data_IF_935469236482
#
_entry.id   IF_935469236482
#
_cell.length_a   1.000
_cell.length_b   1.000
_cell.length_c   1.000
_cell.angle_alpha   90.00
_cell.angle_beta   90.00
_cell.angle_gamma   90.00
#
_symmetry.space_group_name_H-M   'P 1'
#
loop_
_entity.id
_entity.type
_entity.pdbx_description
1 polymer ?
#
# COMPACT_ATOMS: atom_id res chain seq x y z
N UNK A 1 -14.75 19.11 -80.21
CA UNK A 1 -16.27 18.65 -80.60
C UNK A 1 -16.25 17.13 -79.99
N UNK A 2 -16.27 16.91 -78.64
CA UNK A 2 -17.32 16.94 -77.94
C UNK A 2 -18.36 15.93 -78.64
N UNK A 3 -18.75 14.70 -77.72
CA UNK A 3 -19.16 14.04 -76.13
C UNK A 3 -19.78 13.34 -76.05
N UNK A 4 -19.62 11.78 -75.99
CA UNK A 4 -20.74 10.90 -75.51
C UNK A 4 -20.07 10.51 -73.97
N UNK A 5 -21.26 10.53 -73.24
CA UNK A 5 -21.34 11.07 -72.03
C UNK A 5 -21.79 9.76 -71.27
N UNK A 6 -21.47 9.10 -69.87
CA UNK A 6 -21.66 8.38 -69.30
C UNK A 6 -22.88 7.59 -68.49
N UNK A 7 -22.97 6.66 -68.69
CA UNK A 7 -23.40 6.32 -67.26
C UNK A 7 -22.47 5.07 -66.71
N UNK A 8 -22.23 5.33 -65.47
CA UNK A 8 -21.41 4.99 -64.31
C UNK A 8 -21.79 3.75 -63.60
N UNK A 9 -21.39 2.62 -63.57
CA UNK A 9 -21.16 1.35 -63.36
C UNK A 9 -20.01 1.47 -61.66
N UNK A 10 -20.59 1.75 -60.98
CA UNK A 10 -20.20 1.63 -59.53
C UNK A 10 -19.73 0.06 -59.68
N UNK A 11 -18.16 -0.44 -59.81
CA UNK A 11 -17.72 -1.65 -58.89
C UNK A 11 -16.67 -0.87 -57.79
N UNK A 12 -17.40 -1.34 -56.59
CA UNK A 12 -16.59 -1.14 -55.27
C UNK A 12 -15.26 -1.74 -54.96
N UNK A 13 -14.23 -1.31 -55.84
CA UNK A 13 -12.71 -2.24 -55.76
C UNK A 13 -12.29 -1.84 -54.31
N UNK A 14 -12.17 -3.07 -53.67
CA UNK A 14 -11.24 -2.76 -51.90
C UNK A 14 -10.39 -2.53 -52.00
N UNK A 15 -9.41 -1.87 -52.65
CA UNK A 15 -8.16 -1.44 -52.41
C UNK A 15 -7.88 -1.57 -50.81
N UNK A 16 -7.15 -2.48 -50.05
CA UNK A 16 -6.38 -1.78 -49.41
C UNK A 16 -4.98 -0.95 -49.13
N UNK A 17 -5.54 -0.07 -48.23
CA UNK A 17 -4.57 0.95 -48.08
C UNK A 17 -3.79 0.81 -47.14
N UNK A 18 -2.33 0.26 -47.90
CA UNK A 18 -0.91 0.11 -46.95
C UNK A 18 -0.56 1.51 -46.65
N UNK A 19 -0.60 1.32 -45.17
CA UNK A 19 -0.53 2.94 -44.21
C UNK A 19 -0.16 2.16 -42.76
N UNK A 20 0.49 0.84 -42.42
CA UNK A 20 0.17 0.28 -40.91
C UNK A 20 0.47 1.36 -40.07
N UNK A 21 -0.71 1.50 -39.38
CA UNK A 21 -0.55 2.70 -38.00
C UNK A 21 0.70 2.42 -37.40
N UNK A 22 1.03 3.61 -37.12
CA UNK A 22 2.59 3.59 -36.71
C UNK A 22 2.17 3.34 -34.69
N UNK A 23 1.62 2.18 -34.59
CA UNK A 23 1.23 2.04 -33.19
C UNK A 23 1.66 0.27 -32.28
N UNK A 24 2.31 0.01 -33.61
CA UNK A 24 3.04 -1.23 -33.12
C UNK A 24 4.59 -1.03 -32.31
N UNK A 25 5.01 0.01 -32.25
CA UNK A 25 6.03 0.69 -31.25
C UNK A 25 6.48 0.59 -30.48
N UNK A 26 5.46 1.44 -29.28
CA UNK A 26 5.46 1.00 -28.01
C UNK A 26 4.78 0.28 -27.48
N UNK A 27 5.77 -0.43 -26.75
CA UNK A 27 5.28 -1.85 -25.89
C UNK A 27 4.61 -1.47 -25.59
N UNK A 28 2.81 -1.87 -24.68
CA UNK A 28 1.63 -1.10 -24.10
C UNK A 28 2.02 -0.90 -22.73
N UNK A 29 2.45 0.19 -22.29
CA UNK A 29 2.30 0.68 -20.94
C UNK A 29 0.98 0.23 -20.50
N UNK A 30 -0.11 -0.57 -19.53
CA UNK A 30 -0.96 -0.45 -18.76
C UNK A 30 -1.00 -0.22 -17.48
N UNK A 31 -1.30 0.18 -17.41
CA UNK A 31 -1.35 1.00 -15.92
C UNK A 31 -2.80 0.67 -15.39
N UNK A 32 -3.05 -0.20 -14.64
CA UNK A 32 -3.96 -0.58 -13.15
C UNK A 32 -3.92 -0.16 -12.28
N UNK A 33 -4.61 0.85 -12.04
CA UNK A 33 -5.20 1.51 -10.32
C UNK A 33 -5.79 0.17 -9.63
N UNK A 34 -4.78 0.09 -8.31
CA UNK A 34 -5.39 -1.33 -6.96
C UNK A 34 -5.32 -0.51 -6.14
N UNK A 35 -5.63 0.85 -5.42
CA UNK A 35 -5.76 1.61 -4.32
C UNK A 35 -6.81 1.30 -3.60
N UNK A 36 -7.72 0.94 -4.03
CA UNK A 36 -9.04 0.51 -3.03
C UNK A 36 -8.79 -0.59 -2.81
N UNK A 37 -8.69 -1.58 -3.59
CA UNK A 37 -7.65 -3.04 -3.04
C UNK A 37 -7.11 -2.77 -2.03
N UNK A 38 -5.89 -2.39 -2.19
CA UNK A 38 -4.66 -2.18 -1.37
C UNK A 38 -5.00 -1.06 0.14
N UNK A 39 -6.09 -0.29 -0.18
CA UNK A 39 -6.45 0.38 1.13
C UNK A 39 -7.19 -0.67 2.32
N UNK A 40 -8.24 -1.37 1.08
CA UNK A 40 -9.04 -2.29 2.25
C UNK A 40 -7.85 -3.74 2.66
N UNK A 41 -7.22 -3.84 1.61
CA UNK A 41 -6.51 -5.15 2.20
C UNK A 41 -5.33 -4.63 3.56
N UNK A 42 -5.01 -3.48 3.29
CA UNK A 42 -4.04 -3.01 4.48
C UNK A 42 -4.72 -2.85 5.36
N UNK A 43 -5.68 -2.21 5.15
CA UNK A 43 -7.31 -2.06 6.96
C UNK A 43 -7.29 -3.16 7.22
N UNK A 44 -7.42 -4.66 6.65
CA UNK A 44 -7.69 -5.54 6.62
C UNK A 44 -6.75 -6.55 8.00
N UNK A 45 -5.81 -6.18 7.38
CA UNK A 45 -4.23 -6.68 7.53
C UNK A 45 -4.03 -6.38 8.93
N UNK A 46 -4.05 -5.23 9.74
CA UNK A 46 -3.84 -4.60 10.54
C UNK A 46 -4.74 -5.15 11.69
N UNK A 47 -6.28 -4.60 11.32
CA UNK A 47 -7.24 -5.03 12.03
C UNK A 47 -7.08 -7.02 12.29
N UNK A 48 -6.16 -7.40 12.01
CA UNK A 48 -6.40 -8.96 11.89
C UNK A 48 -5.06 -9.15 12.76
N UNK A 49 -4.17 -8.40 12.64
CA UNK A 49 -3.01 -8.85 13.59
C UNK A 49 -3.64 -8.76 15.40
N UNK A 50 -4.99 -8.58 15.37
CA UNK A 50 -5.24 -9.03 16.82
C UNK A 50 -4.34 -8.29 17.66
N UNK A 51 -4.29 -9.00 19.30
CA UNK A 51 -3.97 -8.34 20.20
C UNK A 51 -2.82 -9.26 20.56
N UNK A 52 -1.48 -9.07 20.91
CA UNK A 52 -0.57 -8.83 21.53
C UNK A 52 -0.21 -9.30 23.00
N UNK A 53 0.08 -10.19 23.71
CA UNK A 53 0.19 -10.48 24.71
C UNK A 53 1.46 -10.48 25.33
N UNK A 54 1.97 -9.59 26.26
CA UNK A 54 3.47 -9.88 27.11
C UNK A 54 3.42 -10.11 28.29
N UNK A 55 4.39 -10.30 28.33
CA UNK A 55 4.47 -10.35 30.20
C UNK A 55 4.34 -9.51 30.79
N UNK A 56 4.05 -8.09 30.52
CA UNK A 56 4.16 -7.48 31.77
C UNK A 56 2.73 -6.46 31.23
N UNK A 57 1.99 -6.78 30.05
CA UNK A 57 0.85 -5.96 29.30
C UNK A 57 0.32 -6.82 28.45
N UNK A 58 -0.63 -6.38 28.02
CA UNK A 58 -1.80 -6.55 26.55
C UNK A 58 -1.74 -5.30 25.48
N UNK A 59 -1.10 -5.77 24.11
CA UNK A 59 -1.73 -4.46 22.84
C UNK A 59 -2.44 -4.96 21.99
N UNK A 60 -3.54 -4.03 21.59
CA UNK A 60 -4.54 -4.53 20.50
C UNK A 60 -4.23 -2.76 19.66
N UNK A 61 -4.48 -2.83 18.28
CA UNK A 61 -4.86 -2.28 17.29
C UNK A 61 -5.55 -1.53 17.23
N UNK A 62 -6.71 -0.69 17.86
CA UNK A 62 -7.77 0.20 18.70
C UNK A 62 -8.36 0.50 17.01
N UNK A 63 -7.56 1.09 15.90
CA UNK A 63 -7.96 1.42 14.87
C UNK A 63 -7.02 2.36 13.57
N UNK A 64 -7.05 1.95 12.53
CA UNK A 64 -6.67 3.03 11.38
C UNK A 64 -7.09 4.24 10.99
N UNK A 65 -6.15 5.42 11.87
CA UNK A 65 -6.90 6.47 11.64
C UNK A 65 -6.47 7.48 10.06
N UNK A 66 -5.06 6.91 9.56
CA UNK A 66 -4.80 6.95 7.94
C UNK A 66 -4.53 6.28 7.14
N UNK A 67 -4.68 5.82 6.05
CA UNK A 67 -4.62 4.94 5.13
C UNK A 67 -4.61 5.36 4.17
N UNK A 68 -3.33 6.01 3.55
CA UNK A 68 -3.73 6.96 2.26
C UNK A 68 -2.23 7.08 1.06
N UNK A 69 -2.51 6.46 0.01
CA UNK A 69 -1.22 6.63 -0.98
C UNK A 69 -1.90 6.13 -2.33
N UNK A 70 -1.51 5.18 -2.96
CA UNK A 70 -1.26 4.63 -4.53
C UNK A 70 -0.74 3.92 -4.70
N UNK A 71 -1.47 2.47 -5.62
CA UNK A 71 -1.05 1.23 -5.66
C UNK A 71 -1.67 1.14 -7.23
N UNK A 72 -0.41 1.01 -8.14
CA UNK A 72 -0.28 0.64 -9.39
C UNK A 72 0.25 -0.96 -9.50
N UNK A 73 -0.50 -1.70 -10.73
CA UNK A 73 -0.08 -2.53 -11.38
C UNK A 73 0.33 -1.99 -12.90
N UNK A 74 1.67 -1.85 -13.17
CA UNK A 74 2.18 -1.82 -14.68
C UNK A 74 3.03 -2.81 -15.35
N UNK A 75 2.09 -3.26 -16.54
CA UNK A 75 2.28 -4.24 -17.49
C UNK A 75 3.06 -3.67 -18.65
N UNK A 76 4.52 -3.90 -18.66
CA UNK A 76 5.04 -3.69 -19.86
C UNK A 76 5.52 -4.77 -20.55
N UNK A 77 5.47 -5.14 -22.04
CA UNK A 77 5.83 -6.32 -22.61
C UNK A 77 4.97 -7.63 -21.90
N UNK A 78 4.04 -7.19 -21.85
CA UNK A 78 3.62 -8.87 -21.13
C UNK A 78 4.25 -9.52 -19.53
N UNK A 79 5.35 -8.33 -18.96
CA UNK A 79 5.80 -7.97 -17.67
C UNK A 79 5.32 -7.22 -16.89
N UNK A 80 4.79 -7.83 -15.65
CA UNK A 80 3.90 -7.48 -14.42
C UNK A 80 5.27 -6.11 -13.13
N UNK A 81 4.43 -5.52 -13.09
CA UNK A 81 5.17 -4.24 -11.98
C UNK A 81 4.38 -4.14 -10.90
N UNK A 82 4.68 -3.93 -9.73
CA UNK A 82 3.93 -3.73 -8.63
C UNK A 82 4.46 -2.68 -8.07
N UNK A 83 3.87 -1.05 -8.21
CA UNK A 83 4.69 -0.33 -7.47
C UNK A 83 3.41 0.28 -6.04
N UNK A 84 4.13 0.39 -4.74
CA UNK A 84 2.90 1.10 -3.85
C UNK A 84 3.87 2.23 -3.02
N UNK A 85 3.09 3.22 -2.88
CA UNK A 85 3.43 4.22 -2.10
C UNK A 85 2.37 4.59 -0.92
N UNK A 86 2.46 4.45 0.41
CA UNK A 86 1.43 4.68 1.09
C UNK A 86 2.07 5.32 2.72
N UNK A 87 1.35 5.93 3.38
CA UNK A 87 1.06 6.71 4.68
C UNK A 87 0.08 6.11 5.42
N UNK A 88 0.90 5.75 6.64
CA UNK A 88 -0.70 4.82 7.21
C UNK A 88 -0.53 5.85 9.38
N UNK A 89 -1.06 5.66 9.59
CA UNK A 89 -1.49 6.38 11.21
C UNK A 89 -2.57 5.55 11.73
N UNK A 90 -1.64 4.92 13.10
CA UNK A 90 -2.45 3.63 13.74
C UNK A 90 -2.69 4.42 14.99
N UNK A 91 -3.82 4.01 15.94
CA UNK A 91 -4.07 4.47 17.49
C UNK A 91 -3.90 2.76 17.63
N UNK A 92 -3.11 2.63 18.75
CA UNK A 92 -2.92 1.44 19.80
C UNK A 92 -3.46 1.73 21.15
N UNK A 93 -4.48 1.09 21.39
CA UNK A 93 -4.45 0.76 23.10
C UNK A 93 -3.62 -0.25 23.47
N UNK A 94 -3.24 -0.27 24.95
CA UNK A 94 -2.70 -1.42 25.68
C UNK A 94 -3.16 -1.33 27.07
N UNK A 95 -3.33 -2.22 27.94
CA UNK A 95 -2.97 -2.53 29.45
C UNK A 95 -2.10 -2.76 29.51
N UNK A 96 -1.14 -2.46 30.76
CA UNK A 96 -0.15 -1.96 31.21
C UNK A 96 0.06 -2.62 32.62
N UNK A 97 1.06 -3.52 33.23
CA UNK A 97 1.06 -3.59 34.32
C UNK A 97 2.18 -2.89 35.57
N UNK A 98 2.06 -1.87 36.06
CA UNK A 98 2.72 -1.35 36.60
C UNK A 98 3.07 -1.02 37.61
N UNK A 99 3.85 -1.18 38.67
CA UNK A 99 4.18 -1.43 40.07
C UNK A 99 2.42 -1.86 41.04
N UNK A 100 2.15 -3.48 40.53
CA UNK A 100 1.46 -4.08 40.64
C UNK A 100 -0.13 -3.30 40.11
N UNK A 101 -0.41 -2.06 39.66
CA UNK A 101 -1.17 -1.47 39.20
C UNK A 101 -1.88 -1.13 37.62
N UNK A 102 -2.94 -1.69 37.03
CA UNK A 102 -3.47 -1.83 36.12
C UNK A 102 -3.69 -1.11 35.55
N UNK A 103 -2.83 0.05 33.88
CA UNK A 103 -3.49 1.23 33.54
C UNK A 103 -3.25 0.61 32.28
N UNK A 104 -4.46 1.49 31.37
CA UNK A 104 -4.67 1.94 29.96
C UNK A 104 -3.85 3.12 29.64
N UNK A 105 -2.89 2.17 28.33
CA UNK A 105 -2.08 3.54 27.56
C UNK A 105 -2.59 3.22 26.50
N UNK A 106 -3.00 4.59 25.56
CA UNK A 106 -3.02 4.87 24.45
C UNK A 106 -1.88 5.43 24.01
N UNK A 107 -1.75 5.11 22.19
CA UNK A 107 -0.55 5.65 21.38
C UNK A 107 -0.66 5.31 20.36
N UNK A 108 0.16 6.16 19.67
CA UNK A 108 0.12 6.56 17.91
C UNK A 108 0.82 5.94 17.29
N UNK A 109 0.85 5.47 16.58
CA UNK A 109 1.90 5.30 15.51
C UNK A 109 1.72 5.40 14.42
N UNK A 110 2.88 6.43 13.79
CA UNK A 110 2.57 7.08 12.47
C UNK A 110 3.92 6.38 11.53
N UNK A 111 3.80 6.09 10.43
CA UNK A 111 4.48 5.65 9.45
C UNK A 111 4.46 6.79 7.77
N UNK A 112 5.30 7.82 8.45
CA UNK A 112 5.14 9.14 6.91
C UNK A 112 5.54 8.13 5.98
N UNK A 113 5.96 7.41 5.36
CA UNK A 113 6.17 6.43 4.19
C UNK A 113 6.86 5.58 4.05
N UNK A 114 5.94 4.51 3.19
CA UNK A 114 6.52 3.26 2.72
C UNK A 114 6.27 2.97 1.74
N UNK A 115 7.34 2.33 0.76
CA UNK A 115 6.93 2.02 -0.59
C UNK A 115 7.54 0.83 -1.18
N UNK A 116 7.52 -0.06 -2.08
CA UNK A 116 7.85 -1.36 -3.09
C UNK A 116 9.62 -0.95 -2.94
N UNK A 117 10.25 -1.97 -1.81
CA UNK A 117 11.38 -2.05 -1.73
C UNK A 117 12.27 -1.44 -0.69
N UNK A 118 11.66 -0.60 -0.03
CA UNK A 118 12.35 0.51 0.87
C UNK A 118 11.64 -0.22 2.08
N UNK A 119 11.39 -1.64 2.40
CA UNK A 119 10.93 -2.25 3.83
C UNK A 119 11.61 -1.69 4.83
N UNK A 120 13.39 -2.18 4.25
CA UNK A 120 14.36 -2.19 5.01
C UNK A 120 14.67 -1.14 5.52
N UNK A 121 14.37 0.14 4.94
CA UNK A 121 14.63 1.74 5.29
C UNK A 121 12.89 2.02 5.93
N UNK A 122 12.62 1.46 6.79
CA UNK A 122 10.74 1.64 7.03
C UNK A 122 10.85 2.44 8.32
N UNK A 123 10.73 3.81 7.98
CA UNK A 123 10.99 4.64 9.32
C UNK A 123 8.96 4.58 9.91
N UNK A 124 9.26 4.43 11.68
CA UNK A 124 7.98 3.86 12.39
C UNK A 124 8.10 5.40 14.03
N UNK A 125 7.67 5.93 13.91
CA UNK A 125 7.10 7.09 14.43
C UNK A 125 6.35 7.25 15.84
N UNK A 126 6.93 6.36 16.97
CA UNK A 126 6.31 6.23 18.30
C UNK A 126 5.45 7.24 18.46
N UNK A 127 4.68 8.03 18.86
CA UNK A 127 3.90 8.87 19.75
C UNK A 127 3.27 8.66 20.52
N UNK A 128 3.54 8.95 22.13
CA UNK A 128 3.41 8.77 23.53
C UNK A 128 2.46 9.34 24.18
N UNK A 129 1.45 9.82 24.58
CA UNK A 129 1.02 10.93 25.62
C UNK A 129 2.01 11.20 26.35
N UNK A 130 2.15 12.19 27.13
CA UNK A 130 3.44 12.67 27.96
C UNK A 130 3.10 12.25 29.49
N UNK A 131 1.76 11.49 29.91
CA UNK A 131 1.67 10.77 30.99
C UNK A 131 1.86 9.12 31.04
N UNK A 132 2.56 8.69 29.32
CA UNK A 132 3.17 7.70 29.61
C UNK A 132 4.76 7.24 29.59
N UNK A 133 5.33 9.07 29.31
CA UNK A 133 6.49 8.89 29.59
C UNK A 133 7.66 8.38 30.29
N UNK A 134 7.03 8.07 31.34
CA UNK A 134 7.59 7.39 32.81
C UNK A 134 7.39 5.58 32.81
N UNK A 135 7.38 5.09 31.25
CA UNK A 135 7.31 3.83 30.64
C UNK A 135 7.97 3.93 29.14
N UNK A 136 8.02 5.07 28.79
CA UNK A 136 9.04 4.96 27.35
C UNK A 136 10.27 4.13 27.28
N UNK A 137 10.81 4.32 28.37
CA UNK A 137 12.06 3.28 28.46
C UNK A 137 11.54 1.60 28.58
N UNK A 138 10.80 1.17 29.01
CA UNK A 138 10.01 0.41 29.26
C UNK A 138 9.28 -0.65 27.96
N UNK A 139 8.89 0.28 27.57
CA UNK A 139 7.65 0.14 26.37
C UNK A 139 8.83 0.18 24.94
N UNK A 140 9.95 1.14 24.57
CA UNK A 140 10.78 1.18 23.59
C UNK A 140 12.01 -0.12 23.92
N UNK A 141 12.18 -0.87 25.17
CA UNK A 141 12.73 -2.44 24.85
C UNK A 141 11.98 -3.05 24.50
N UNK A 142 10.56 -3.31 24.33
CA UNK A 142 9.75 -3.97 24.12
C UNK A 142 9.67 -3.90 22.52
N UNK A 143 9.67 -2.50 21.97
CA UNK A 143 9.45 -2.29 20.56
C UNK A 143 10.83 -2.76 19.94
N UNK A 144 12.32 -2.75 20.63
CA UNK A 144 13.02 -3.10 19.98
C UNK A 144 13.43 -4.73 20.55
N UNK A 145 12.55 -5.20 20.96
CA UNK A 145 12.39 -6.94 20.22
C UNK A 145 12.13 -7.38 18.89
N UNK A 146 12.79 -7.04 18.27
CA UNK A 146 12.68 -7.67 16.98
C UNK A 146 12.50 -9.19 17.19
N UNK A 147 12.30 -9.63 16.22
CA UNK A 147 11.99 -11.65 17.05
C UNK A 147 13.48 -11.92 16.80
N UNK A 148 13.48 -12.67 18.54
CA UNK A 148 14.37 -13.11 18.88
C UNK A 148 14.17 -14.69 18.19
N UNK A 149 15.16 -14.50 17.82
CA UNK A 149 15.60 -16.27 16.88
C UNK A 149 16.28 -17.00 17.83
N UNK A 150 14.89 -16.95 18.83
CA UNK A 150 15.58 -17.97 19.71
C UNK A 150 14.74 -19.94 19.67
N UNK A 151 15.40 -20.33 18.60
CA UNK A 151 14.98 -22.04 18.05
C UNK A 151 16.25 -22.23 18.73
N UNK A 152 16.71 -23.26 19.22
CA UNK A 152 17.64 -23.72 19.93
C UNK A 152 16.99 -24.92 18.86
#
# INVERSE_FOLDING_TARGET
>A
MEEDKNVTAMSEEKHPSQGASYTYWAGTWEEKSLNKWATDRIKELLMSVGSLEFSSGKAEIAEVSKCFGDAFLVTVRNKKRVGYTYELTLKIKGEWIVKEEKKMVKAHIDVPEFCFGELEDLQVCFLFPFECLEYKNELQKVINVGPSSNLE
#
